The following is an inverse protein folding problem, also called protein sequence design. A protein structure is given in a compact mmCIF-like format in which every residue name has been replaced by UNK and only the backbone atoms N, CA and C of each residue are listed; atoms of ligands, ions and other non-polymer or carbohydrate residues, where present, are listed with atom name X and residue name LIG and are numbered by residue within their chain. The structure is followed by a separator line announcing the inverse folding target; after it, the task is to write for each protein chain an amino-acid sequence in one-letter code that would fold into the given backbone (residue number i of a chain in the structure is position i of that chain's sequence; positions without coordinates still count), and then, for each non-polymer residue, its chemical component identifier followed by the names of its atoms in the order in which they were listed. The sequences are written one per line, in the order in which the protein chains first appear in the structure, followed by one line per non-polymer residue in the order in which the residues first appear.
data_IF_747988177597
#
_entry.id   IF_747988177597
#
_cell.length_a   1.000
_cell.length_b   1.000
_cell.length_c   1.000
_cell.angle_alpha   90.00
_cell.angle_beta   90.00
_cell.angle_gamma   90.00
#
_symmetry.space_group_name_H-M   'P 1'
#
loop_
_entity.id
_entity.type
_entity.pdbx_description
1 polymer ?
#
# COMPACT_ATOMS: atom_id res chain seq x y z
N UNK A 1 -153.79 -36.11 21.02
CA UNK A 1 -153.36 -35.08 19.32
C UNK A 1 -152.60 -33.89 20.20
N UNK A 2 -151.45 -34.14 19.54
CA UNK A 2 -150.51 -33.36 19.53
C UNK A 2 -151.06 -31.89 18.70
N UNK A 3 -150.87 -30.89 19.30
CA UNK A 3 -151.45 -29.57 18.66
C UNK A 3 -150.69 -29.43 17.23
N UNK A 4 -151.44 -28.63 16.41
CA UNK A 4 -150.79 -28.77 15.14
C UNK A 4 -149.57 -27.32 15.43
N UNK A 5 -149.97 -26.31 16.36
CA UNK A 5 -148.68 -25.24 16.30
C UNK A 5 -147.82 -25.78 16.91
N UNK A 6 -147.52 -26.52 17.73
CA UNK A 6 -146.12 -27.53 18.59
C UNK A 6 -145.46 -28.27 17.37
N UNK A 7 -146.09 -28.80 16.13
CA UNK A 7 -145.30 -29.63 15.28
C UNK A 7 -144.77 -28.93 14.42
N UNK A 8 -145.73 -27.39 14.07
CA UNK A 8 -144.89 -26.45 12.80
C UNK A 8 -143.84 -25.50 13.87
N UNK A 9 -143.78 -25.28 15.15
CA UNK A 9 -142.95 -24.82 15.99
C UNK A 9 -141.80 -25.84 15.56
N UNK A 10 -141.63 -27.03 16.06
CA UNK A 10 -140.58 -28.44 16.36
C UNK A 10 -140.01 -27.93 14.83
N UNK A 11 -140.59 -27.82 14.05
CA UNK A 11 -140.21 -27.78 12.55
C UNK A 11 -139.91 -26.65 12.34
N UNK A 12 -139.53 -25.35 12.64
CA UNK A 12 -139.13 -24.05 12.40
C UNK A 12 -138.01 -24.22 13.01
N UNK A 13 -137.83 -24.32 14.14
CA UNK A 13 -136.74 -24.50 15.52
C UNK A 13 -136.03 -25.41 14.81
N UNK A 14 -136.45 -26.65 14.07
CA UNK A 14 -135.46 -27.31 13.49
C UNK A 14 -134.76 -26.89 12.43
N UNK A 15 -135.67 -26.14 11.56
CA UNK A 15 -135.35 -25.59 10.34
C UNK A 15 -134.27 -24.66 10.20
N UNK A 16 -134.50 -23.61 11.43
CA UNK A 16 -133.23 -22.83 11.62
C UNK A 16 -132.15 -23.09 12.10
N UNK A 17 -132.13 -24.36 13.50
CA UNK A 17 -130.94 -25.21 13.46
C UNK A 17 -130.16 -25.54 12.43
N UNK A 18 -130.35 -26.36 11.32
CA UNK A 18 -129.98 -26.77 10.86
C UNK A 18 -129.48 -25.57 9.60
N UNK A 19 -129.91 -24.19 9.61
CA UNK A 19 -129.53 -23.32 8.53
C UNK A 19 -128.39 -22.63 9.42
N UNK A 20 -128.76 -22.89 10.68
CA UNK A 20 -127.36 -21.83 11.25
C UNK A 20 -125.91 -23.02 11.32
N UNK A 21 -126.23 -23.83 11.13
CA UNK A 21 -125.32 -25.64 10.86
C UNK A 21 -124.96 -25.53 10.18
N UNK A 22 -125.30 -24.93 8.80
CA UNK A 22 -125.38 -25.07 7.74
C UNK A 22 -124.54 -23.61 7.33
N UNK A 23 -124.59 -22.03 7.97
CA UNK A 23 -124.39 -21.33 7.90
C UNK A 23 -122.43 -21.24 8.60
N UNK A 24 -122.53 -22.17 9.90
CA UNK A 24 -121.15 -22.42 10.63
C UNK A 24 -120.12 -23.03 9.71
N UNK A 25 -120.83 -24.22 9.32
CA UNK A 25 -119.94 -25.08 8.62
C UNK A 25 -119.41 -24.49 6.95
N UNK A 26 -120.19 -23.56 6.73
CA UNK A 26 -119.29 -22.69 5.28
C UNK A 26 -118.69 -21.86 6.26
N UNK A 27 -118.69 -21.17 7.05
CA UNK A 27 -117.74 -20.28 7.62
C UNK A 27 -116.65 -21.16 7.57
N UNK A 28 -116.66 -21.96 8.81
CA UNK A 28 -115.60 -22.81 8.85
C UNK A 28 -115.09 -23.91 7.84
N UNK A 29 -115.97 -23.59 6.29
CA UNK A 29 -114.95 -24.30 5.52
C UNK A 29 -113.75 -23.06 4.79
N UNK A 30 -115.20 -21.53 4.65
CA UNK A 30 -114.05 -20.90 4.21
C UNK A 30 -113.00 -19.99 4.72
N UNK A 31 -112.83 -20.62 6.06
CA UNK A 31 -111.41 -20.04 7.04
C UNK A 31 -110.82 -21.45 6.65
N UNK A 32 -110.94 -22.33 6.76
CA UNK A 32 -110.04 -24.03 6.41
C UNK A 32 -109.47 -23.57 4.63
N UNK A 33 -110.23 -22.70 3.79
CA UNK A 33 -109.26 -22.47 2.41
C UNK A 33 -108.23 -21.48 2.71
N UNK A 34 -108.70 -20.29 3.56
CA UNK A 34 -107.82 -19.31 3.77
C UNK A 34 -106.38 -19.63 4.24
N UNK A 35 -106.71 -20.84 5.43
CA UNK A 35 -105.58 -20.95 6.11
C UNK A 35 -104.53 -22.18 4.81
N UNK A 36 -105.35 -22.43 4.31
CA UNK A 36 -104.65 -23.31 3.36
C UNK A 36 -103.96 -22.63 2.04
N UNK A 37 -104.70 -21.53 1.61
CA UNK A 37 -103.96 -20.23 1.01
C UNK A 37 -102.85 -19.76 1.41
N UNK A 38 -102.99 -19.41 2.64
CA UNK A 38 -102.07 -19.06 3.11
C UNK A 38 -100.79 -20.15 3.79
N UNK A 39 -101.20 -21.23 3.99
CA UNK A 39 -100.35 -22.26 4.35
C UNK A 39 -99.15 -22.12 2.38
N UNK A 40 -99.95 -22.20 1.45
CA UNK A 40 -99.32 -22.51 0.14
C UNK A 40 -98.28 -21.03 -0.12
N UNK A 41 -99.11 -19.98 0.27
CA UNK A 41 -98.03 -18.93 0.38
C UNK A 41 -97.01 -18.81 1.16
N UNK A 42 -97.25 -19.11 2.10
CA UNK A 42 -95.99 -19.27 3.32
C UNK A 42 -94.81 -20.24 2.60
N UNK A 43 -95.06 -21.42 2.09
CA UNK A 43 -94.28 -22.90 1.82
C UNK A 43 -93.47 -22.14 0.19
N UNK A 44 -94.33 -21.19 -0.54
CA UNK A 44 -93.82 -20.65 -1.86
C UNK A 44 -92.40 -19.64 -1.66
N UNK A 45 -93.11 -18.81 0.04
CA UNK A 45 -91.85 -18.08 0.16
C UNK A 45 -90.87 -18.34 0.93
N UNK A 46 -91.39 -19.61 1.97
CA UNK A 46 -89.92 -20.25 2.31
C UNK A 46 -89.00 -21.13 0.99
N UNK A 47 -89.36 -21.36 -0.12
CA UNK A 47 -89.00 -21.81 -1.56
C UNK A 47 -88.20 -20.54 -1.94
N UNK A 48 -88.94 -19.51 -2.48
CA UNK A 48 -87.90 -18.88 -2.55
C UNK A 48 -86.87 -18.15 -1.99
N UNK A 49 -86.82 -17.82 -0.72
CA UNK A 49 -86.14 -17.80 0.73
C UNK A 49 -84.80 -18.69 0.43
N UNK A 50 -84.72 -19.90 0.40
CA UNK A 50 -83.93 -21.32 0.32
C UNK A 50 -83.35 -21.02 -1.02
N UNK A 51 -83.67 -20.54 -2.36
CA UNK A 51 -83.52 -20.44 -3.64
C UNK A 51 -82.34 -19.39 -3.49
N UNK A 52 -83.17 -18.04 -3.12
CA UNK A 52 -81.90 -17.03 -2.72
C UNK A 52 -80.77 -17.54 -1.92
N UNK A 53 -81.02 -17.80 -0.96
CA UNK A 53 -80.02 -18.30 0.06
C UNK A 53 -78.78 -19.07 -0.44
N UNK A 54 -79.40 -20.44 -1.19
CA UNK A 54 -78.23 -21.15 -1.81
C UNK A 54 -77.42 -20.41 -2.88
N UNK A 55 -78.17 -19.72 -3.73
CA UNK A 55 -77.74 -18.83 -4.84
C UNK A 55 -76.72 -17.59 -4.01
N UNK A 56 -76.81 -17.24 -3.02
CA UNK A 56 -76.05 -16.06 -2.13
C UNK A 56 -74.69 -17.17 -1.67
N UNK A 57 -75.25 -17.79 -1.39
CA UNK A 57 -73.54 -18.50 -0.43
C UNK A 57 -73.33 -19.18 -1.79
N UNK A 58 -73.35 -19.65 -2.63
CA UNK A 58 -72.71 -19.81 -4.22
C UNK A 58 -71.83 -18.96 -4.23
N UNK A 59 -73.02 -17.64 -4.58
CA UNK A 59 -72.28 -16.71 -5.33
C UNK A 59 -71.20 -15.70 -4.33
N UNK A 60 -71.39 -15.74 -2.68
CA UNK A 60 -70.50 -15.56 -1.72
C UNK A 60 -68.84 -16.48 -1.82
N UNK A 61 -69.46 -17.69 -2.37
CA UNK A 61 -68.46 -18.40 -1.61
C UNK A 61 -66.93 -18.19 -3.14
N UNK A 62 -67.40 -17.97 -4.89
CA UNK A 62 -67.15 -18.00 -5.74
C UNK A 62 -66.15 -16.50 -5.80
N UNK A 63 -66.88 -15.25 -5.31
CA UNK A 63 -66.02 -14.17 -5.09
C UNK A 63 -64.81 -14.26 -3.60
N UNK A 64 -65.58 -15.02 -2.56
CA UNK A 64 -64.02 -15.28 -1.74
C UNK A 64 -62.84 -16.05 -2.25
N UNK A 65 -63.73 -17.31 -3.40
CA UNK A 65 -62.09 -18.12 -3.79
C UNK A 65 -61.91 -17.35 -4.71
N UNK A 66 -61.99 -16.58 -6.10
CA UNK A 66 -61.74 -15.48 -6.44
C UNK A 66 -60.55 -14.78 -6.13
N UNK A 67 -61.32 -13.57 -4.90
CA UNK A 67 -60.37 -12.34 -4.43
C UNK A 67 -59.51 -13.23 -3.78
N UNK A 68 -59.06 -14.16 -2.80
CA UNK A 68 -58.50 -14.95 -2.36
C UNK A 68 -57.00 -15.15 -3.49
N UNK A 69 -57.61 -15.62 -4.55
CA UNK A 69 -56.73 -16.21 -5.55
C UNK A 69 -55.88 -14.67 -6.33
N UNK A 70 -56.97 -14.08 -6.78
CA UNK A 70 -55.99 -12.64 -7.12
C UNK A 70 -54.93 -11.80 -6.03
N UNK A 71 -55.77 -12.12 -4.82
CA UNK A 71 -54.62 -11.38 -3.54
C UNK A 71 -53.43 -12.33 -3.41
N UNK A 72 -53.65 -13.45 -3.15
CA UNK A 72 -52.35 -13.84 -3.58
C UNK A 72 -51.23 -14.15 -4.97
N UNK A 73 -51.80 -14.19 -5.96
CA UNK A 73 -51.31 -13.60 -7.11
C UNK A 73 -50.52 -12.42 -6.80
N UNK A 74 -51.31 -11.44 -6.50
CA UNK A 74 -50.49 -9.71 -5.76
C UNK A 74 -50.04 -9.57 -5.33
N UNK A 75 -49.90 -10.50 -3.97
CA UNK A 75 -48.33 -10.82 -3.15
C UNK A 75 -47.65 -11.44 -3.66
N UNK A 76 -47.90 -12.25 -4.51
CA UNK A 76 -46.37 -13.36 -4.70
C UNK A 76 -46.02 -12.08 -5.90
N UNK A 77 -46.69 -11.49 -6.47
CA UNK A 77 -46.03 -10.59 -8.08
C UNK A 77 -45.29 -9.10 -7.23
N UNK A 78 -45.86 -8.91 -5.79
CA UNK A 78 -45.06 -7.91 -5.15
C UNK A 78 -43.91 -8.44 -4.24
N UNK A 79 -43.77 -9.63 -4.10
CA UNK A 79 -42.52 -9.51 -2.93
C UNK A 79 -41.63 -10.67 -3.97
N UNK A 80 -42.04 -10.79 -5.76
CA UNK A 80 -41.05 -10.65 -6.37
C UNK A 80 -40.54 -9.67 -7.23
N UNK A 81 -41.10 -8.51 -7.45
CA UNK A 81 -40.65 -7.05 -7.06
C UNK A 81 -39.78 -6.81 -6.31
N UNK A 82 -39.95 -6.81 -5.23
CA UNK A 82 -39.24 -6.57 -3.95
C UNK A 82 -38.01 -7.14 -4.15
N UNK A 83 -37.93 -8.28 -4.29
CA UNK A 83 -36.59 -9.57 -4.58
C UNK A 83 -35.68 -8.94 -5.76
N UNK A 84 -36.41 -8.67 -7.34
CA UNK A 84 -35.90 -8.40 -8.22
C UNK A 84 -35.46 -6.66 -7.58
N UNK A 85 -35.65 -5.64 -6.86
CA UNK A 85 -35.04 -4.16 -6.52
C UNK A 85 -34.32 -4.68 -6.00
N UNK A 86 -34.26 -5.69 -4.86
CA UNK A 86 -32.94 -5.91 -3.65
C UNK A 86 -32.03 -6.24 -4.51
N UNK A 87 -31.86 -7.30 -5.15
CA UNK A 87 -30.82 -7.84 -5.97
C UNK A 87 -29.85 -6.97 -6.54
N UNK A 88 -30.91 -5.98 -7.67
CA UNK A 88 -30.08 -4.99 -8.33
C UNK A 88 -29.57 -4.15 -7.11
N UNK A 89 -30.59 -3.62 -6.23
CA UNK A 89 -29.87 -2.94 -5.37
C UNK A 89 -28.47 -3.16 -4.79
N UNK A 90 -28.22 -4.50 -4.42
CA UNK A 90 -27.15 -5.65 -3.89
C UNK A 90 -25.85 -5.08 -4.99
N UNK A 91 -26.08 -5.52 -6.49
CA UNK A 91 -25.25 -4.89 -7.61
C UNK A 91 -24.44 -3.89 -7.55
N UNK A 92 -25.60 -2.44 -7.67
CA UNK A 92 -25.28 -1.68 -7.45
C UNK A 92 -24.22 -0.87 -6.05
N UNK A 93 -24.15 -1.53 -5.03
CA UNK A 93 -23.49 -1.13 -3.87
C UNK A 93 -22.30 -2.05 -4.23
N UNK A 94 -22.01 -3.28 -5.09
CA UNK A 94 -21.22 -3.60 -4.83
C UNK A 94 -20.13 -3.14 -6.22
N UNK A 95 -20.67 -2.70 -7.09
CA UNK A 95 -20.30 -2.01 -8.00
C UNK A 95 -19.78 -0.87 -7.74
N UNK A 96 -20.30 0.12 -6.94
CA UNK A 96 -20.05 1.34 -6.08
C UNK A 96 -18.62 1.16 -5.23
N UNK A 97 -18.23 0.07 -4.55
CA UNK A 97 -17.57 -0.40 -3.68
C UNK A 97 -16.86 -0.76 -4.52
N UNK A 98 -16.36 -1.36 -5.82
CA UNK A 98 -15.09 -1.67 -6.82
C UNK A 98 -14.82 -0.36 -7.38
N UNK A 99 -15.56 0.98 -7.63
CA UNK A 99 -15.28 1.94 -8.36
C UNK A 99 -14.73 2.64 -7.67
N UNK A 100 -14.62 2.61 -5.79
CA UNK A 100 -14.40 3.67 -5.08
C UNK A 100 -12.81 2.94 -4.45
N UNK A 101 -12.78 1.75 -4.43
CA UNK A 101 -11.31 1.21 -4.12
C UNK A 101 -10.83 1.36 -5.54
N UNK A 102 -10.95 1.23 -6.41
CA UNK A 102 -10.34 1.59 -8.22
C UNK A 102 -9.70 3.49 -7.74
N UNK A 103 -10.89 4.17 -7.80
CA UNK A 103 -10.41 5.52 -7.47
C UNK A 103 -9.16 5.68 -6.37
N UNK A 104 -9.41 4.83 -4.83
CA UNK A 104 -8.70 5.06 -4.17
C UNK A 104 -7.17 4.89 -4.48
N UNK A 105 -7.20 3.83 -5.10
CA UNK A 105 -5.57 3.43 -5.66
C UNK A 105 -5.11 4.50 -6.70
N UNK A 106 -5.70 4.89 -7.53
CA UNK A 106 -5.54 5.44 -8.78
C UNK A 106 -4.83 7.16 -7.59
N UNK A 107 -5.53 7.08 -6.96
CA UNK A 107 -5.22 8.45 -5.98
C UNK A 107 -4.51 8.33 -5.52
N UNK A 108 -3.86 7.25 -4.86
CA UNK A 108 -2.44 6.76 -4.14
C UNK A 108 -1.73 6.78 -5.44
N UNK A 109 -1.68 6.02 -6.74
CA UNK A 109 -0.67 6.23 -7.64
C UNK A 109 -0.26 7.65 -8.26
N UNK A 110 -0.86 8.63 -7.89
CA UNK A 110 -0.60 10.07 -8.79
C UNK A 110 0.07 10.29 -7.35
N UNK A 111 -0.53 10.22 -6.12
CA UNK A 111 0.33 10.64 -5.02
C UNK A 111 1.85 10.16 -5.11
N UNK A 112 1.72 8.67 -5.42
CA UNK A 112 3.17 8.31 -5.13
C UNK A 112 4.48 8.56 -6.85
N UNK A 113 3.53 9.08 -7.96
CA UNK A 113 4.01 9.81 -8.92
C UNK A 113 4.42 11.36 -8.84
N UNK A 114 3.85 12.09 -8.37
CA UNK A 114 3.87 13.33 -8.00
C UNK A 114 5.36 13.50 -6.73
N UNK A 115 5.27 12.36 -5.55
CA UNK A 115 6.40 12.17 -4.93
C UNK A 115 7.94 11.82 -5.75
N UNK A 116 7.82 10.97 -6.26
CA UNK A 116 8.84 10.73 -7.60
C UNK A 116 9.05 11.86 -8.27
N UNK A 117 8.39 12.45 -8.84
CA UNK A 117 8.44 13.57 -9.53
C UNK A 117 8.98 14.51 -8.63
N UNK A 118 8.94 14.56 -7.35
CA UNK A 118 9.15 16.11 -6.48
C UNK A 118 11.23 15.95 -6.21
N UNK A 119 11.16 14.26 -5.95
CA UNK A 119 12.35 13.86 -5.50
C UNK A 119 13.32 14.18 -6.77
N UNK A 120 12.44 13.67 -7.88
CA UNK A 120 13.59 13.56 -9.56
C UNK A 120 14.02 15.24 -9.58
N UNK A 121 13.21 16.24 -9.00
CA UNK A 121 13.46 17.39 -9.18
C UNK A 121 14.61 18.02 -8.28
N UNK A 122 14.59 17.56 -6.79
CA UNK A 122 15.77 17.88 -5.93
C UNK A 122 16.92 17.16 -6.46
N UNK A 123 16.64 15.73 -6.91
CA UNK A 123 18.15 15.18 -7.56
C UNK A 123 18.59 16.10 -8.79
N UNK A 124 17.77 16.51 -9.75
CA UNK A 124 18.35 17.35 -10.85
C UNK A 124 18.73 18.59 -10.51
N UNK A 125 18.33 19.31 -9.33
CA UNK A 125 19.25 20.59 -8.91
C UNK A 125 20.31 20.39 -8.05
N UNK A 126 20.29 19.05 -7.37
CA UNK A 126 21.38 18.80 -6.70
C UNK A 126 22.78 18.39 -7.74
N UNK A 127 22.34 18.00 -8.68
CA UNK A 127 23.17 17.34 -9.37
C UNK A 127 23.79 18.35 -10.41
N UNK A 128 22.73 19.30 -10.69
CA UNK A 128 23.34 20.94 -11.20
C UNK A 128 24.23 21.76 -10.38
N UNK A 129 24.05 21.69 -9.08
CA UNK A 129 25.16 22.25 -8.08
C UNK A 129 26.46 21.38 -8.32
N UNK A 130 26.24 19.94 -8.04
CA UNK A 130 27.75 19.26 -8.43
C UNK A 130 28.34 19.48 -9.56
N UNK A 131 27.37 19.68 -10.57
CA UNK A 131 27.99 20.20 -11.89
C UNK A 131 28.68 21.34 -12.17
N UNK A 132 28.01 22.17 -10.86
CA UNK A 132 29.18 23.94 -10.94
C UNK A 132 30.08 23.47 -10.06
N UNK A 133 29.95 22.90 -9.03
CA UNK A 133 31.01 22.84 -8.26
C UNK A 133 32.19 22.08 -8.79
N UNK A 134 31.97 21.01 -9.62
CA UNK A 134 33.09 20.14 -10.19
C UNK A 134 34.07 21.10 -11.06
N UNK A 135 33.08 21.82 -12.19
CA UNK A 135 33.58 23.30 -13.08
C UNK A 135 34.74 23.90 -12.19
N UNK A 136 34.17 24.99 -11.10
CA UNK A 136 34.83 25.72 -10.36
C UNK A 136 36.28 25.09 -9.73
N UNK A 137 35.87 23.90 -9.56
CA UNK A 137 37.07 22.91 -9.02
C UNK A 137 38.35 22.47 -9.71
N UNK A 138 38.09 22.33 -11.43
CA UNK A 138 38.66 22.39 -12.66
C UNK A 138 39.33 23.33 -12.58
N UNK A 139 38.81 24.95 -12.87
CA UNK A 139 39.38 26.09 -12.87
C UNK A 139 40.26 26.28 -11.89
N UNK A 140 39.91 26.18 -10.60
CA UNK A 140 41.23 26.48 -9.45
C UNK A 140 42.36 25.35 -9.90
N UNK A 141 42.06 24.23 -9.92
CA UNK A 141 43.40 22.93 -10.65
C UNK A 141 43.76 23.40 -11.58
N UNK A 142 43.88 24.13 -12.57
CA UNK A 142 43.96 24.86 -14.26
C UNK A 142 44.62 26.32 -13.56
N UNK A 143 44.28 26.74 -12.62
CA UNK A 143 45.09 28.22 -12.36
C UNK A 143 46.27 27.78 -11.05
N UNK A 144 46.08 26.80 -10.36
CA UNK A 144 46.89 26.13 -9.82
C UNK A 144 48.37 25.65 -10.63
N UNK A 145 47.79 24.51 -11.73
CA UNK A 145 48.35 24.43 -12.54
C UNK A 145 49.69 25.57 -13.37
N UNK A 146 49.13 26.95 -13.73
CA UNK A 146 49.92 27.51 -14.07
C UNK A 146 50.72 28.12 -13.24
N UNK A 147 49.65 28.64 -12.26
CA UNK A 147 50.92 29.17 -11.18
C UNK A 147 52.11 28.09 -11.29
N UNK A 148 52.31 26.79 -10.88
CA UNK A 148 53.23 25.92 -10.83
C UNK A 148 54.17 26.04 -11.86
N UNK A 149 53.78 26.17 -13.54
CA UNK A 149 54.33 26.22 -14.35
C UNK A 149 55.44 27.81 -14.32
N UNK A 150 54.64 28.65 -13.79
CA UNK A 150 55.34 29.88 -13.85
C UNK A 150 56.14 30.32 -12.90
N UNK A 151 56.06 29.65 -11.20
CA UNK A 151 57.33 29.25 -10.26
C UNK A 151 58.22 28.46 -10.98
N UNK A 152 57.70 27.51 -11.78
CA UNK A 152 59.12 26.43 -12.24
C UNK A 152 59.83 27.14 -12.96
N UNK A 153 59.35 28.15 -13.76
CA UNK A 153 60.34 28.91 -14.86
C UNK A 153 61.56 29.87 -13.65
N UNK A 154 60.40 30.45 -12.94
CA UNK A 154 61.31 31.68 -11.96
C UNK A 154 62.24 30.77 -11.30
N UNK A 155 61.94 29.96 -10.81
CA UNK A 155 62.89 28.75 -9.92
C UNK A 155 64.12 28.81 -10.85
N UNK A 156 63.62 27.85 -12.11
CA UNK A 156 65.07 27.30 -12.56
C UNK A 156 66.02 29.00 -13.27
N UNK A 157 65.35 29.99 -13.67
CA UNK A 157 66.26 31.29 -14.04
C UNK A 157 66.97 32.05 -12.72
N UNK A 158 66.71 31.90 -11.84
CA UNK A 158 66.99 32.25 -10.47
C UNK A 158 68.09 31.38 -9.89
N UNK A 159 67.86 29.76 -10.04
CA UNK A 159 69.26 28.95 -10.35
C UNK A 159 70.25 29.37 -10.81
N UNK A 160 69.82 29.32 -12.39
CA UNK A 160 71.38 29.66 -13.61
C UNK A 160 71.79 30.87 -12.56
N UNK A 161 70.81 31.54 -12.40
CA UNK A 161 71.84 33.20 -12.12
C UNK A 161 72.27 33.36 -10.59
N UNK A 162 72.40 32.28 -9.80
CA UNK A 162 73.25 32.36 -8.93
C UNK A 162 73.84 31.07 -8.99
N UNK A 163 74.09 30.17 -10.11
CA UNK A 163 74.82 29.43 -10.68
C UNK A 163 75.63 30.64 -11.40
N UNK A 164 75.55 31.41 -12.30
CA UNK A 164 76.75 32.09 -12.67
C UNK A 164 77.37 32.84 -11.85
N UNK A 165 76.68 33.48 -10.84
CA UNK A 165 77.25 34.27 -9.71
C UNK A 165 78.48 33.32 -9.15
N UNK A 166 78.12 32.38 -8.87
CA UNK A 166 78.92 31.27 -8.28
C UNK A 166 80.14 30.89 -8.79
N UNK A 167 80.22 30.84 -9.87
CA UNK A 167 81.04 30.88 -11.00
C UNK A 167 82.24 31.56 -11.08
N UNK A 168 81.13 33.14 -11.36
CA UNK A 168 81.71 34.10 -11.24
C UNK A 168 83.01 34.78 -9.95
N UNK A 169 82.07 34.09 -9.12
CA UNK A 169 83.24 34.14 -7.69
C UNK A 169 84.16 33.38 -8.02
N UNK A 170 83.73 32.06 -8.16
CA UNK A 170 85.22 31.18 -8.43
C UNK A 170 86.40 31.67 -9.28
N UNK A 171 85.61 32.24 -10.60
CA UNK A 171 86.60 33.04 -11.42
C UNK A 171 87.32 34.32 -10.57
N UNK A 172 87.11 34.92 -9.98
CA UNK A 172 87.05 36.48 -9.14
C UNK A 172 88.09 35.68 -8.04
N UNK A 173 87.42 34.40 -7.07
CA UNK A 173 88.98 33.83 -6.33
C UNK A 173 90.02 33.33 -6.77
N UNK A 174 89.23 32.34 -8.09
CA UNK A 174 90.95 32.26 -8.69
C UNK A 174 92.13 33.45 -9.26
N UNK A 175 91.28 34.31 -9.49
CA UNK A 175 91.96 35.89 -9.99
C UNK A 175 92.73 36.37 -9.05
N UNK A 176 91.75 36.21 -7.60
CA UNK A 176 92.39 36.68 -6.18
C UNK A 176 94.00 35.53 -5.53
N UNK A 177 93.72 34.38 -6.29
CA UNK A 177 94.03 32.97 -5.55
C UNK A 177 95.20 32.50 -6.69
N UNK A 178 96.17 33.77 -6.31
CA UNK A 178 97.91 33.49 -7.38
C UNK A 178 98.87 32.46 -6.60
N UNK A 179 98.24 31.47 -5.63
CA UNK A 179 99.51 30.34 -4.94
C UNK A 179 98.72 29.30 -4.26
N UNK A 180 99.56 28.20 -4.50
CA UNK A 180 99.25 26.91 -4.15
C UNK A 180 98.08 26.05 -3.85
N UNK A 181 98.29 24.67 -4.57
CA UNK A 181 98.01 23.52 -4.13
C UNK A 181 96.62 22.92 -4.18
N UNK A 182 96.07 21.96 -4.84
CA UNK A 182 95.89 20.11 -4.17
C UNK A 182 94.94 20.27 -3.28
N UNK A 183 93.86 19.24 -3.74
CA UNK A 183 93.67 18.05 -3.52
C UNK A 183 92.36 17.51 -3.94
N UNK A 184 92.32 16.41 -4.52
CA UNK A 184 91.04 15.75 -4.30
C UNK A 184 90.09 15.58 -3.40
N UNK A 185 89.19 15.76 -3.87
CA UNK A 185 88.25 14.22 -2.93
C UNK A 185 86.61 14.33 -3.38
N UNK A 186 86.29 13.23 -3.66
CA UNK A 186 84.78 12.44 -4.07
C UNK A 186 84.85 12.17 -2.37
N UNK A 187 83.44 12.43 -1.77
CA UNK A 187 82.70 11.34 -1.25
C UNK A 187 81.39 11.41 -2.22
N UNK A 188 80.73 10.09 -2.25
CA UNK A 188 80.39 8.47 -2.07
C UNK A 188 79.00 8.67 -1.26
N UNK A 189 78.35 7.70 -1.71
CA UNK A 189 76.74 7.59 -1.48
C UNK A 189 76.64 6.72 0.06
N UNK A 190 76.80 7.62 0.91
CA UNK A 190 76.32 6.99 2.17
C UNK A 190 75.13 6.52 2.03
N UNK A 191 74.77 5.19 1.98
CA UNK A 191 73.54 4.39 3.04
C UNK A 191 73.53 4.69 4.02
N UNK A 192 72.65 5.75 4.72
CA UNK A 192 72.80 5.79 6.35
C UNK A 192 71.34 4.96 6.83
N UNK A 193 71.85 4.05 7.58
CA UNK A 193 70.89 3.35 8.24
C UNK A 193 69.86 4.40 9.30
N UNK A 194 68.79 4.70 8.91
CA UNK A 194 67.41 4.48 9.94
C UNK A 194 66.90 5.82 9.52
N UNK A 195 66.40 5.95 8.28
CA UNK A 195 65.61 6.45 7.99
C UNK A 195 64.18 6.26 7.88
N UNK A 196 63.43 5.96 8.97
CA UNK A 196 62.35 5.47 9.49
C UNK A 196 61.23 6.34 7.96
N UNK A 197 60.93 5.79 7.26
CA UNK A 197 60.23 6.44 5.86
C UNK A 197 59.02 7.27 6.28
N UNK A 198 58.42 8.23 6.38
CA UNK A 198 57.22 9.15 6.47
C UNK A 198 56.24 8.07 5.55
N UNK A 199 54.76 7.55 6.31
CA UNK A 199 54.06 6.83 5.41
C UNK A 199 53.52 7.91 4.57
N UNK A 200 53.58 9.30 4.03
CA UNK A 200 53.32 10.12 3.43
C UNK A 200 53.51 9.68 1.97
N UNK A 201 55.06 9.10 1.98
CA UNK A 201 55.57 8.43 0.49
C UNK A 201 55.58 7.03 0.18
N UNK A 202 55.32 6.12 1.02
CA UNK A 202 55.27 5.33 0.58
C UNK A 202 53.72 4.34 0.11
N UNK A 203 53.53 4.60 -1.38
CA UNK A 203 52.49 4.24 -2.41
C UNK A 203 52.18 2.84 -2.31
N UNK A 204 52.87 2.00 -2.44
CA UNK A 204 53.57 0.72 -2.31
C UNK A 204 53.98 -0.21 -1.49
N UNK A 205 53.60 -1.11 -0.65
CA UNK A 205 54.70 -2.33 -0.06
C UNK A 205 55.76 -2.74 -0.74
N UNK A 206 56.88 -2.10 0.18
CA UNK A 206 57.36 -2.17 -0.18
C UNK A 206 58.11 -4.14 0.05
N UNK A 207 57.15 -5.33 0.28
CA UNK A 207 58.03 -6.67 0.23
C UNK A 207 56.94 -6.97 -0.98
N UNK A 208 55.76 -6.52 -1.59
CA UNK A 208 55.20 -7.30 -2.84
C UNK A 208 54.97 -5.84 -3.93
N UNK A 209 55.04 -5.29 -4.00
CA UNK A 209 55.12 -3.79 -4.26
C UNK A 209 53.24 -3.33 -4.81
N UNK A 210 52.32 -4.08 -4.31
CA UNK A 210 51.00 -3.83 -4.20
C UNK A 210 50.78 -2.09 -3.82
N UNK A 211 49.84 -1.90 -4.00
CA UNK A 211 49.53 -0.28 -3.82
C UNK A 211 48.39 -0.09 -2.63
N UNK A 212 48.95 0.32 -1.43
CA UNK A 212 48.23 0.39 -0.60
C UNK A 212 46.54 1.26 -0.60
N UNK A 213 45.76 0.78 0.19
CA UNK A 213 44.27 1.17 -0.36
C UNK A 213 43.43 1.07 1.03
N UNK A 214 41.80 1.59 1.25
CA UNK A 214 40.99 1.20 2.24
C UNK A 214 40.99 0.00 2.87
N UNK A 215 41.49 -1.30 2.40
CA UNK A 215 41.61 -2.32 2.62
C UNK A 215 43.07 -3.18 2.78
N UNK A 216 44.05 -2.39 2.21
CA UNK A 216 45.61 -3.02 2.30
C UNK A 216 45.84 -1.95 3.26
N UNK A 217 46.15 -1.77 4.70
CA UNK A 217 46.65 -0.79 5.65
C UNK A 217 47.89 -1.04 5.64
N UNK A 218 48.94 0.19 6.09
CA UNK A 218 50.49 0.18 5.99
C UNK A 218 51.09 -0.04 7.51
N UNK A 219 52.28 -0.88 7.61
CA UNK A 219 53.07 -1.54 8.47
C UNK A 219 54.35 -1.32 8.54
N UNK A 220 54.95 -0.83 9.78
CA UNK A 220 56.29 -0.60 9.90
C UNK A 220 56.77 -2.06 9.79
N UNK A 221 57.77 -2.26 9.30
CA UNK A 221 59.01 -3.38 9.80
C UNK A 221 59.84 -3.21 11.43
N UNK A 222 59.92 -3.59 12.51
CA UNK A 222 60.75 -2.53 13.37
C UNK A 222 62.14 -3.04 13.31
N UNK A 223 62.68 -3.60 12.38
CA UNK A 223 64.11 -4.11 12.05
C UNK A 223 64.52 -3.55 11.24
N UNK A 224 64.13 -2.75 9.79
CA UNK A 224 64.58 -2.51 8.69
C UNK A 224 63.93 -0.68 8.83
N UNK A 225 62.73 -0.57 9.08
CA UNK A 225 61.79 1.10 9.36
C UNK A 225 61.08 1.27 7.89
N UNK A 226 61.43 0.15 6.82
CA UNK A 226 60.20 0.21 5.79
C UNK A 226 58.60 -0.41 6.24
N UNK A 227 58.16 -0.02 5.29
CA UNK A 227 56.78 0.03 5.15
C UNK A 227 56.01 -1.37 4.12
N UNK A 228 55.34 -2.02 5.15
CA UNK A 228 54.90 -3.20 4.43
C UNK A 228 53.12 -3.66 4.56
N UNK A 229 52.55 -4.64 4.17
CA UNK A 229 51.19 -4.75 3.78
C UNK A 229 51.47 -6.14 4.94
N UNK A 230 49.78 -6.08 5.58
CA UNK A 230 49.98 -7.40 6.50
C UNK A 230 50.04 -8.71 5.77
N UNK A 231 50.50 -9.50 4.84
CA UNK A 231 51.21 -10.36 4.41
C UNK A 231 52.32 -10.37 4.29
N UNK A 232 53.01 -9.24 3.88
CA UNK A 232 54.45 -8.87 3.98
C UNK A 232 55.30 -8.86 5.42
N UNK A 233 54.74 -8.46 6.25
CA UNK A 233 55.00 -7.95 7.73
C UNK A 233 54.26 -8.99 8.82
N UNK A 234 53.51 -10.41 8.66
CA UNK A 234 52.77 -11.45 9.45
C UNK A 234 53.46 -11.36 10.83
N UNK A 235 54.90 -11.89 10.74
CA UNK A 235 55.91 -12.38 11.38
C UNK A 235 56.23 -11.19 12.63
N UNK A 236 56.70 -11.83 13.73
CA UNK A 236 57.32 -10.87 14.72
C UNK A 236 58.55 -11.43 15.79
N UNK A 237 59.66 -10.56 16.02
CA UNK A 237 61.06 -11.12 16.22
C UNK A 237 61.07 -10.35 17.35
N UNK A 238 61.74 -10.78 18.67
CA UNK A 238 62.18 -10.08 20.22
C UNK A 238 63.63 -9.11 18.96
N UNK A 239 63.52 -8.37 19.00
CA UNK A 239 64.72 -7.08 18.94
C UNK A 239 65.12 -7.25 20.17
N UNK A 240 66.72 -7.16 19.90
CA UNK A 240 67.94 -7.17 21.10
C UNK A 240 67.15 -5.42 21.79
N UNK A 241 67.32 -5.26 22.69
CA UNK A 241 67.28 -3.87 23.30
C UNK A 241 68.72 -3.13 23.17
N UNK A 242 68.82 -1.71 24.03
CA UNK A 242 70.08 -1.29 23.80
C UNK A 242 71.33 -2.02 24.85
N UNK A 243 70.50 -2.66 26.02
CA UNK A 243 71.23 -3.64 26.77
C UNK A 243 71.65 -5.17 26.19
N UNK A 244 71.29 -4.99 25.16
CA UNK A 244 71.54 -6.91 24.60
C UNK A 244 71.45 -7.86 24.72
N UNK A 245 69.62 -7.19 25.31
CA UNK A 245 68.66 -8.60 25.95
C UNK A 245 67.49 -8.50 25.07
N UNK A 246 66.97 -9.87 24.80
CA UNK A 246 65.67 -10.29 23.82
C UNK A 246 64.30 -9.29 24.36
N UNK A 247 63.81 -7.97 23.87
CA UNK A 247 62.88 -7.66 24.19
C UNK A 247 61.93 -7.92 23.87
N UNK A 248 60.80 -7.42 23.95
CA UNK A 248 59.21 -7.84 23.36
C UNK A 248 58.98 -8.09 21.80
N UNK A 249 58.82 -9.38 21.41
CA UNK A 249 58.64 -9.67 19.97
C UNK A 249 57.29 -8.11 19.86
N UNK A 250 57.97 -7.57 18.33
CA UNK A 250 58.34 -6.64 17.70
C UNK A 250 57.69 -6.91 16.63
N UNK A 251 56.74 -6.27 15.46
CA UNK A 251 56.51 -6.84 13.85
C UNK A 251 57.83 -6.56 12.97
N UNK A 252 58.11 -7.71 11.92
CA UNK A 252 59.02 -7.42 10.91
C UNK A 252 58.91 -7.69 9.82
N UNK A 253 58.99 -7.36 8.76
CA UNK A 253 59.37 -7.86 7.52
C UNK A 253 59.47 -9.80 7.34
N UNK A 254 58.76 -10.61 6.07
CA UNK A 254 59.45 -11.52 6.15
C UNK A 254 60.93 -11.66 5.53
N UNK A 255 61.34 -10.34 4.91
CA UNK A 255 62.88 -10.60 5.23
C UNK A 255 63.56 -10.45 6.39
N UNK A 256 63.73 -9.65 7.01
CA UNK A 256 64.08 -9.41 8.20
C UNK A 256 63.57 -10.83 9.12
N UNK A 257 62.52 -11.39 9.17
CA UNK A 257 62.09 -12.57 9.58
C UNK A 257 62.97 -13.52 9.41
N UNK A 258 63.08 -13.64 8.04
CA UNK A 258 64.41 -14.83 7.35
C UNK A 258 65.92 -14.60 7.70
N UNK A 259 66.35 -13.23 7.74
CA UNK A 259 67.68 -13.14 8.03
C UNK A 259 67.79 -13.18 9.56
N UNK A 260 67.30 -14.02 10.36
CA UNK A 260 67.38 -13.68 11.96
C UNK A 260 67.24 -15.27 12.07
#
# INVERSE_FOLDING_TARGET
MVPRWYKRFFSLSLYSRRQDCKASLTHKTELMDKLEDQKEDMASTIEQLEKKWTHDKSNLGEILKTTSQTLTTQVTASEERAARAEAESRIEREWRISLQEKEIKLKEKIATLQGCLKELAEEKDRNEKLRLDLEKARAQWAEAQTTLEELGIQLSESKLKVSEMQDNEKRQRQLMSGSSQSLQTMPESLSSPGIWAPDSIASHCTGCEREFNLTRRKHHCRSCGEIFCKACSEHTLPLLNAQGQPGKPVRVCNACYAAK
#
